data_IF_268148299779
#
_entry.id   IF_268148299779
#
_cell.length_a   1.000
_cell.length_b   1.000
_cell.length_c   1.000
_cell.angle_alpha   90.00
_cell.angle_beta   90.00
_cell.angle_gamma   90.00
#
_symmetry.space_group_name_H-M   'P 1'
#
loop_
_entity.id
_entity.type
_entity.pdbx_description
1 polymer ?
#
# COMPACT_ATOMS: atom_id res chain seq x y z
N UNK A 1 4.50 -11.69 -8.78
CA UNK A 1 3.55 -10.72 -9.23
C UNK A 1 2.66 -11.08 -10.08
N UNK A 2 3.27 -11.81 -11.22
CA UNK A 2 1.59 -12.75 -11.72
C UNK A 2 0.45 -13.38 -10.53
N UNK A 3 0.66 -14.40 -10.12
CA UNK A 3 -0.25 -14.88 -9.17
C UNK A 3 -0.98 -14.10 -8.39
N UNK A 4 -0.59 -12.68 -7.85
CA UNK A 4 -1.07 -11.80 -7.09
C UNK A 4 -2.15 -11.26 -8.00
N UNK A 5 -1.77 -10.66 -8.84
CA UNK A 5 -3.12 -10.44 -10.12
C UNK A 5 -3.54 -11.33 -10.55
N UNK A 6 -3.51 -12.32 -11.00
CA UNK A 6 -4.41 -13.52 -11.22
C UNK A 6 -5.96 -13.91 -10.55
N UNK A 7 -5.01 -13.84 -9.24
CA UNK A 7 -5.79 -13.74 -7.67
C UNK A 7 -6.85 -12.62 -7.48
N UNK A 8 -6.60 -11.62 -7.87
CA UNK A 8 -7.09 -10.29 -7.53
C UNK A 8 -7.19 -9.70 -6.29
N UNK A 9 -5.87 -10.24 -5.41
CA UNK A 9 -5.80 -9.72 -4.35
C UNK A 9 -4.60 -8.47 -4.28
N UNK A 10 -4.96 -7.52 -3.21
CA UNK A 10 -3.68 -6.38 -3.10
C UNK A 10 -3.08 -6.49 -1.85
N UNK A 11 -1.76 -5.87 -2.56
CA UNK A 11 -0.76 -5.92 -1.68
C UNK A 11 -0.67 -4.54 -0.81
N UNK A 12 -0.33 -5.01 0.67
CA UNK A 12 0.03 -3.74 1.43
C UNK A 12 0.72 -3.05 1.70
N UNK A 13 0.63 -1.70 1.53
CA UNK A 13 1.95 -0.46 2.01
C UNK A 13 1.82 -0.27 3.34
N UNK A 14 2.64 -1.29 4.46
CA UNK A 14 3.30 -0.70 5.76
C UNK A 14 4.24 -0.03 5.95
N UNK A 15 4.03 0.72 6.59
CA UNK A 15 4.81 2.32 6.56
C UNK A 15 5.46 2.17 8.16
N UNK A 16 5.01 0.61 8.92
CA UNK A 16 6.26 0.19 9.83
C UNK A 16 7.32 -0.01 9.81
N UNK A 17 7.49 -0.63 8.54
CA UNK A 17 9.16 -1.26 8.29
C UNK A 17 9.92 0.00 8.74
N UNK A 18 10.13 1.32 8.01
CA UNK A 18 11.05 2.73 8.79
C UNK A 18 11.07 2.41 10.64
N UNK A 19 10.20 1.83 11.19
CA UNK A 19 10.41 1.75 12.54
C UNK A 19 11.74 0.73 13.12
N UNK A 20 11.46 0.11 11.82
CA UNK A 20 13.04 -1.11 12.04
C UNK A 20 13.95 -1.08 10.97
N UNK A 21 15.02 -1.90 11.03
CA UNK A 21 16.27 -2.06 10.77
C UNK A 21 16.15 -1.56 8.64
N UNK A 22 15.24 -1.91 8.71
CA UNK A 22 14.87 -1.71 7.48
C UNK A 22 14.91 -0.08 6.25
N UNK A 23 14.52 0.62 7.67
CA UNK A 23 14.63 2.36 7.49
C UNK A 23 13.39 2.62 6.55
N UNK A 24 12.59 1.87 6.05
CA UNK A 24 11.63 2.18 4.68
C UNK A 24 10.37 1.38 4.89
N UNK A 25 9.59 1.86 3.90
CA UNK A 25 8.43 1.06 4.05
C UNK A 25 8.47 -0.55 3.34
N UNK A 26 7.03 -1.11 4.12
CA UNK A 26 7.37 -2.77 3.29
C UNK A 26 5.91 -2.68 2.27
N UNK A 27 6.03 -2.85 0.94
CA UNK A 27 7.25 -3.38 0.26
C UNK A 27 8.34 -2.43 -0.24
N UNK A 28 9.50 -2.29 -0.64
CA UNK A 28 9.87 -1.48 -1.18
C UNK A 28 9.60 -0.45 -2.49
N UNK A 29 9.96 0.21 -2.77
CA UNK A 29 9.44 0.90 -3.90
C UNK A 29 9.52 0.02 -5.44
N UNK A 30 10.57 -0.56 -5.42
CA UNK A 30 10.86 -1.09 -6.50
C UNK A 30 9.99 -2.77 -6.79
N UNK A 31 9.49 -3.08 -5.84
CA UNK A 31 8.03 -3.99 -5.65
C UNK A 31 6.87 -3.17 -5.95
N UNK A 32 6.56 -2.21 -5.67
CA UNK A 32 5.37 -1.46 -5.96
C UNK A 32 5.60 -1.16 -7.12
N UNK A 33 6.21 -0.43 -8.22
CA UNK A 33 6.38 -0.28 -9.25
C UNK A 33 6.38 -1.46 -10.40
N UNK A 34 6.35 -2.55 -9.69
CA UNK A 34 6.43 -3.81 -10.17
C UNK A 34 5.08 -4.25 -10.51
N UNK A 35 4.37 -4.25 -9.51
CA UNK A 35 2.93 -4.48 -8.68
C UNK A 35 2.51 -3.24 -9.64
N UNK A 36 2.19 -2.66 -10.11
CA UNK A 36 1.56 -1.32 -10.89
C UNK A 36 1.63 -2.00 -11.99
N UNK A 37 2.59 -2.32 -12.39
CA UNK A 37 3.14 -2.97 -13.72
C UNK A 37 2.35 -4.68 -14.21
N UNK A 38 1.62 -4.79 -13.27
CA UNK A 38 1.00 -6.24 -13.18
C UNK A 38 -0.43 -6.23 -13.28
N UNK A 39 -0.56 -4.98 -12.67
CA UNK A 39 -1.87 -4.66 -12.79
C UNK A 39 -2.90 -5.02 -11.10
N UNK A 40 -1.64 -4.94 -10.08
CA UNK A 40 -2.09 -5.50 -8.86
C UNK A 40 -2.32 -3.98 -8.15
N UNK A 41 -3.50 -4.28 -7.27
CA UNK A 41 -4.15 -3.66 -6.69
C UNK A 41 -3.19 -3.30 -5.11
N UNK A 42 -3.03 -2.01 -4.60
CA UNK A 42 -2.41 -1.62 -3.20
C UNK A 42 -3.89 -1.18 -2.30
N UNK A 43 -3.42 -1.91 -0.70
CA UNK A 43 -4.39 -1.05 0.34
C UNK A 43 -2.88 -0.55 1.12
N UNK A 44 -3.36 0.13 2.49
CA UNK A 44 -2.56 0.91 3.16
C UNK A 44 -2.66 0.37 4.55
N UNK A 45 -1.71 0.55 5.12
CA UNK A 45 -1.60 0.14 6.87
C UNK A 45 -0.44 0.81 7.61
N UNK A 46 -0.58 1.38 8.71
CA UNK A 46 0.57 1.91 9.56
C UNK A 46 0.73 0.96 10.60
N UNK A 47 0.15 0.17 10.52
CA UNK A 47 0.80 -0.80 11.86
C UNK A 47 1.01 -0.58 12.74
N UNK A 48 -0.08 0.27 13.39
CA UNK A 48 -0.11 1.40 14.37
C UNK A 48 -0.39 0.72 15.78
N UNK A 49 0.96 0.52 16.66
CA UNK A 49 0.66 -0.55 18.06
C UNK A 49 0.75 1.05 18.97
N UNK A 50 0.38 2.51 18.62
CA UNK A 50 -0.21 3.26 19.58
C UNK A 50 -0.88 4.81 18.64
N UNK A 51 -1.43 5.21 19.34
CA UNK A 51 -2.47 5.91 18.99
C UNK A 51 -1.75 6.93 18.02
N UNK A 52 -0.69 7.42 18.51
CA UNK A 52 0.13 8.87 17.61
C UNK A 52 0.30 7.88 16.01
N UNK A 53 0.08 7.09 15.64
CA UNK A 53 0.78 6.33 14.59
C UNK A 53 -0.63 5.33 13.56
N UNK A 54 -1.47 6.08 13.80
CA UNK A 54 -2.77 6.02 12.76
C UNK A 54 -2.22 6.97 11.90
N UNK A 55 -2.54 6.01 10.72
CA UNK A 55 -1.87 6.81 9.60
C UNK A 55 -0.97 7.70 9.45
N UNK A 56 0.29 6.92 9.77
CA UNK A 56 1.58 7.13 10.01
C UNK A 56 2.34 7.35 8.28
N UNK A 57 2.85 8.46 7.68
CA UNK A 57 2.99 8.30 6.63
C UNK A 57 1.85 8.18 5.22
N UNK A 58 0.71 8.49 5.73
CA UNK A 58 -0.47 8.61 4.79
C UNK A 58 -0.25 9.36 3.87
N UNK A 59 0.26 10.51 3.61
CA UNK A 59 0.52 11.69 2.55
C UNK A 59 1.37 11.27 1.78
N UNK A 60 2.76 10.57 2.57
CA UNK A 60 3.92 10.73 1.50
C UNK A 60 3.58 9.14 0.68
N UNK A 61 2.74 8.08 1.45
CA UNK A 61 2.52 6.81 0.49
C UNK A 61 1.66 7.62 -0.15
N UNK A 62 1.03 8.36 -0.15
CA UNK A 62 -0.30 8.47 -1.45
C UNK A 62 0.05 9.58 -2.65
N UNK A 63 1.46 10.27 -2.16
CA UNK A 63 1.89 11.06 -3.26
C UNK A 63 3.24 10.03 -3.65
N UNK A 64 3.62 8.97 -3.36
CA UNK A 64 4.47 8.09 -3.97
C UNK A 64 4.04 7.07 -5.27
N UNK A 65 2.55 6.68 -4.11
CA UNK A 65 1.96 5.66 -5.40
C UNK A 65 1.68 6.42 -6.85
N UNK A 66 1.19 7.96 -6.56
CA UNK A 66 0.90 8.59 -7.34
C UNK A 66 2.07 8.78 -8.96
N UNK A 67 3.66 8.92 -8.03
CA UNK A 67 4.27 9.04 -8.84
C UNK A 67 4.63 7.91 -9.37
N UNK A 68 4.52 6.55 -9.07
CA UNK A 68 4.39 5.11 -9.60
C UNK A 68 3.72 5.04 -10.97
N UNK A 69 2.24 6.04 -10.50
CA UNK A 69 1.33 5.60 -12.06
C UNK A 69 -0.07 4.98 -11.17
N UNK A 70 -0.38 4.90 -9.85
CA UNK A 70 -1.97 3.97 -8.92
C UNK A 70 -2.51 5.81 -9.01
N UNK A 71 -3.85 5.43 -9.29
CA UNK A 71 -4.76 6.15 -8.88
C UNK A 71 -5.85 6.44 -8.15
N UNK A 72 -6.28 5.03 -7.31
CA UNK A 72 -6.26 4.24 -6.94
C UNK A 72 -5.84 3.62 -5.28
N UNK A 73 -6.40 3.17 -4.12
CA UNK A 73 -6.28 2.26 -3.75
C UNK A 73 -7.00 0.76 -2.95
N UNK A 74 -7.06 0.28 -2.73
CA UNK A 74 -8.37 -0.34 -2.06
C UNK A 74 -8.19 -0.54 -0.33
N UNK A 75 -9.58 -0.57 0.39
CA UNK A 75 -9.87 -1.00 1.63
C UNK A 75 -11.01 -2.52 1.62
N UNK A 76 -11.25 -3.08 3.17
CA UNK A 76 -11.80 -4.25 2.95
C UNK A 76 -12.81 -3.78 4.34
N UNK A 77 -14.54 -3.40 3.74
CA UNK A 77 -15.45 -4.08 4.54
C UNK A 77 -16.11 -4.93 4.77
N UNK A 78 -16.89 -5.80 5.34
CA UNK A 78 -17.40 -7.11 5.80
C UNK A 78 -16.62 -8.23 4.52
N UNK A 79 -15.54 -8.22 4.40
CA UNK A 79 -14.61 -8.70 3.35
C UNK A 79 -14.79 -8.57 2.01
N UNK A 80 -15.80 -7.14 1.62
CA UNK A 80 -16.07 -6.75 0.28
C UNK A 80 -14.78 -5.51 -0.02
N UNK A 81 -14.43 -6.24 -0.99
CA UNK A 81 -12.96 -4.59 -1.57
C UNK A 81 -13.82 -3.69 -2.07
N UNK A 82 -13.32 -2.57 -1.52
CA UNK A 82 -13.93 -1.41 -1.52
C UNK A 82 -12.64 -0.48 -2.26
N UNK A 83 -13.11 0.32 -3.56
CA UNK A 83 -11.69 0.58 -4.21
C UNK A 83 -12.48 2.53 -4.57
N UNK A 84 -11.63 3.59 -3.71
CA UNK A 84 -11.14 4.49 -3.44
C UNK A 84 -9.95 5.04 -4.35
N UNK A 85 -10.32 6.72 -4.65
CA UNK A 85 -9.36 7.09 -5.42
C UNK A 85 -8.19 7.44 -3.93
N UNK A 86 -6.55 7.56 -4.65
CA UNK A 86 -5.62 8.11 -3.37
C UNK A 86 -6.25 9.50 -2.88
N UNK A 87 -5.92 9.66 -1.45
CA UNK A 87 -6.58 10.97 -0.86
C UNK A 87 -5.19 12.15 -1.05
#
# INVERSE_FOLDING_TARGET
MQVIAECGVAIEINTSGKTKLSGGWYPADAILERAHHFGVQVTFGSDAHKPSRVADDLEEVASRLREIGYREWVYYKNKQKQVVSLP
#
